data_IF_720352423355
#
_entry.id   IF_720352423355
#
_cell.length_a   1.000
_cell.length_b   1.000
_cell.length_c   1.000
_cell.angle_alpha   90.00
_cell.angle_beta   90.00
_cell.angle_gamma   90.00
#
_symmetry.space_group_name_H-M   'P 1'
#
loop_
_entity.id
_entity.type
_entity.pdbx_description
1 polymer ?
#
# COMPACT_ATOMS: atom_id res chain seq x y z
N UNK A 1 0.85 18.79 41.58
CA UNK A 1 -0.03 19.65 41.92
C UNK A 1 -0.56 20.45 40.75
N UNK A 2 -1.33 20.26 40.36
CA UNK A 2 -2.53 21.16 39.43
C UNK A 2 -2.53 20.92 37.87
N UNK A 3 -3.03 20.26 37.21
CA UNK A 3 -4.42 20.28 36.51
C UNK A 3 -4.44 21.22 36.00
N UNK A 4 -4.92 21.47 34.56
CA UNK A 4 -5.75 22.52 34.01
C UNK A 4 -6.42 21.41 32.45
N UNK A 5 -7.55 20.80 33.14
CA UNK A 5 -8.34 20.81 31.90
C UNK A 5 -9.17 22.20 31.02
N UNK A 6 -9.48 22.16 30.37
CA UNK A 6 -10.23 22.90 29.69
C UNK A 6 -10.71 22.56 28.37
N UNK A 7 -12.20 22.04 28.30
CA UNK A 7 -13.45 22.06 27.77
C UNK A 7 -13.83 23.40 27.21
N UNK A 8 -14.08 23.58 25.75
CA UNK A 8 -14.53 24.48 25.13
C UNK A 8 -15.68 23.79 23.91
N UNK A 9 -16.68 23.51 24.18
CA UNK A 9 -18.13 24.15 23.91
C UNK A 9 -17.84 24.25 22.28
N UNK A 10 -18.84 23.21 21.99
CA UNK A 10 -20.41 23.19 20.97
C UNK A 10 -21.35 24.54 20.86
N UNK A 11 -20.97 24.83 19.55
CA UNK A 11 -21.86 26.07 18.94
C UNK A 11 -23.13 25.08 18.16
N UNK A 12 -23.79 25.02 18.50
CA UNK A 12 -25.19 24.75 17.18
C UNK A 12 -25.33 26.33 16.98
N UNK A 13 -25.49 26.53 15.63
CA UNK A 13 -26.44 27.68 14.84
C UNK A 13 -27.27 26.54 14.10
N UNK A 14 -28.48 26.49 14.35
CA UNK A 14 -29.95 26.10 13.11
C UNK A 14 -29.75 27.80 12.94
N UNK A 15 -30.29 27.68 11.26
CA UNK A 15 -31.25 28.50 10.45
C UNK A 15 -31.03 28.10 9.11
N UNK A 16 -31.84 28.22 8.38
CA UNK A 16 -33.41 28.21 8.31
C UNK A 16 -34.14 27.93 7.14
N UNK A 17 -34.96 26.72 6.95
CA UNK A 17 -35.77 26.83 6.21
C UNK A 17 -36.35 28.11 5.13
N UNK A 18 -35.53 27.96 3.95
CA UNK A 18 -36.63 28.50 2.46
C UNK A 18 -36.91 27.45 1.88
N UNK A 19 -38.38 27.16 1.63
CA UNK A 19 -39.27 26.52 0.51
C UNK A 19 -39.65 27.50 -0.42
N UNK A 20 -39.26 27.08 -1.76
CA UNK A 20 -39.98 27.23 -2.68
C UNK A 20 -40.10 26.11 -3.69
N UNK A 21 -41.61 26.34 -3.90
CA UNK A 21 -41.88 25.41 -5.06
C UNK A 21 -41.87 25.84 -5.97
N UNK A 22 -42.35 24.38 -6.95
CA UNK A 22 -42.55 24.72 -8.79
C UNK A 22 -40.99 24.91 -9.68
N UNK A 23 -40.82 24.14 -10.90
CA UNK A 23 -42.28 23.49 -11.99
C UNK A 23 -41.83 22.43 -12.66
N UNK A 24 -42.48 21.78 -12.82
CA UNK A 24 -42.37 20.48 -13.72
C UNK A 24 -41.94 20.83 -14.91
N UNK A 25 -40.60 19.87 -15.31
CA UNK A 25 -40.67 19.36 -16.61
C UNK A 25 -40.23 17.83 -17.38
N UNK A 26 -40.80 17.44 -17.65
CA UNK A 26 -40.76 15.38 -18.08
C UNK A 26 -39.68 15.85 -19.15
N UNK A 27 -38.55 15.10 -18.88
CA UNK A 27 -38.09 14.55 -20.19
C UNK A 27 -36.67 13.59 -19.47
N UNK A 28 -37.19 12.69 -19.38
CA UNK A 28 -36.14 11.15 -19.78
C UNK A 28 -35.32 10.76 -21.10
N UNK A 29 -33.88 10.71 -21.26
CA UNK A 29 -33.39 9.47 -21.46
C UNK A 29 -32.88 9.17 -19.86
N UNK A 30 -32.70 7.87 -19.75
CA UNK A 30 -32.20 6.92 -19.92
C UNK A 30 -30.59 7.12 -20.12
N UNK A 31 -29.99 7.27 -19.29
CA UNK A 31 -28.08 6.66 -19.76
C UNK A 31 -27.93 6.16 -18.14
N UNK A 32 -28.16 4.68 -18.77
CA UNK A 32 -27.27 3.94 -18.10
C UNK A 32 -25.89 4.31 -18.17
N UNK A 33 -25.27 4.96 -17.22
CA UNK A 33 -23.82 5.00 -16.64
C UNK A 33 -23.11 3.90 -16.42
N UNK A 34 -23.15 3.32 -17.62
CA UNK A 34 -22.26 1.99 -17.36
C UNK A 34 -20.93 2.37 -16.80
N UNK A 35 -20.77 1.96 -15.25
CA UNK A 35 -19.69 1.86 -14.68
C UNK A 35 -18.74 1.26 -15.72
N UNK A 36 -17.72 1.87 -16.32
CA UNK A 36 -16.92 1.27 -17.57
C UNK A 36 -15.81 0.43 -16.27
N UNK A 37 -16.03 -0.13 -15.57
CA UNK A 37 -14.89 -1.24 -15.16
C UNK A 37 -13.46 -0.99 -15.68
N UNK A 38 -12.48 0.15 -15.27
CA UNK A 38 -11.26 0.15 -16.10
C UNK A 38 -10.69 -1.52 -16.39
N UNK A 39 -10.67 -2.04 -17.49
CA UNK A 39 -9.71 -3.13 -17.80
C UNK A 39 -8.20 -2.70 -17.56
N UNK A 40 -7.99 -3.18 -16.10
CA UNK A 40 -6.49 -2.56 -15.58
C UNK A 40 -5.79 -3.10 -16.62
N UNK A 41 -4.67 -2.36 -17.42
CA UNK A 41 -4.07 -2.83 -18.33
C UNK A 41 -3.07 -3.27 -17.97
N UNK A 42 -2.52 -4.68 -17.78
CA UNK A 42 -1.70 -5.67 -16.87
C UNK A 42 -0.26 -5.17 -18.07
N UNK A 43 -0.22 -4.89 -18.79
CA UNK A 43 1.10 -4.46 -19.77
C UNK A 43 1.98 -3.61 -18.82
N UNK A 44 1.64 -3.02 -18.11
CA UNK A 44 2.45 -2.01 -17.59
C UNK A 44 2.59 -2.46 -16.09
N UNK A 45 2.28 -3.73 -15.45
CA UNK A 45 2.95 -3.95 -14.35
C UNK A 45 4.15 -4.43 -13.96
N UNK A 46 4.85 -3.83 -12.88
CA UNK A 46 6.24 -4.16 -12.84
C UNK A 46 6.66 -5.32 -11.40
N UNK A 47 7.21 -6.02 -11.34
CA UNK A 47 7.88 -7.27 -10.42
C UNK A 47 8.49 -6.47 -9.89
N UNK A 48 9.02 -6.31 -8.19
CA UNK A 48 9.71 -6.43 -7.47
C UNK A 48 9.99 -7.72 -7.11
N UNK A 49 11.44 -7.67 -6.93
CA UNK A 49 12.61 -8.97 -6.60
C UNK A 49 13.12 -8.13 -5.42
N UNK A 50 12.99 -8.66 -4.63
CA UNK A 50 13.75 -7.92 -3.11
C UNK A 50 14.67 -9.26 -2.35
N UNK A 51 15.38 -10.09 -2.62
CA UNK A 51 16.34 -11.02 -2.14
C UNK A 51 17.14 -10.13 -0.64
N UNK A 52 16.81 -11.26 0.42
CA UNK A 52 17.76 -11.03 1.57
C UNK A 52 18.62 -11.71 1.98
N UNK A 53 19.66 -11.04 2.48
CA UNK A 53 20.51 -11.60 3.47
C UNK A 53 20.57 -11.16 4.81
N UNK A 54 20.09 -12.48 5.34
CA UNK A 54 20.07 -12.88 6.52
C UNK A 54 20.63 -13.09 8.07
N UNK A 55 21.25 -12.80 8.67
CA UNK A 55 22.01 -12.89 9.94
C UNK A 55 21.62 -13.56 10.53
N UNK A 56 22.27 -14.88 10.65
CA UNK A 56 22.24 -16.56 11.16
C UNK A 56 21.25 -15.88 12.58
N UNK A 57 20.32 -16.69 13.42
CA UNK A 57 20.00 -16.16 14.22
C UNK A 57 18.42 -15.67 13.89
N UNK A 58 18.80 -14.67 12.60
CA UNK A 58 17.58 -13.84 12.21
C UNK A 58 16.27 -13.74 11.41
N UNK A 59 16.16 -15.27 10.99
CA UNK A 59 15.21 -15.89 10.02
C UNK A 59 13.73 -14.90 10.45
N UNK A 60 13.54 -15.77 11.85
CA UNK A 60 11.86 -15.36 12.53
C UNK A 60 11.50 -13.70 12.57
N UNK A 61 12.81 -12.86 13.56
CA UNK A 61 12.89 -11.05 13.41
C UNK A 61 12.31 -10.39 11.72
N UNK A 62 13.37 -11.00 10.60
CA UNK A 62 13.53 -10.74 9.05
C UNK A 62 11.66 -10.62 8.92
N UNK A 63 11.35 -12.47 9.14
CA UNK A 63 9.68 -12.50 8.97
C UNK A 63 8.96 -11.27 9.33
N UNK A 64 9.03 -11.54 10.61
CA UNK A 64 8.30 -10.39 10.99
C UNK A 64 8.70 -9.35 10.56
N UNK A 65 9.22 -8.61 10.50
CA UNK A 65 9.68 -7.31 9.98
C UNK A 65 8.81 -6.74 8.45
N UNK A 66 9.20 -8.11 7.66
CA UNK A 66 8.56 -8.17 6.53
C UNK A 66 7.10 -8.17 6.43
N UNK A 67 6.62 -8.60 7.64
CA UNK A 67 5.06 -8.48 7.65
C UNK A 67 4.75 -7.64 8.08
N UNK A 68 5.34 -6.55 8.90
CA UNK A 68 4.77 -5.45 9.16
C UNK A 68 4.77 -4.50 7.82
N UNK A 69 6.01 -4.58 7.18
CA UNK A 69 6.09 -3.88 5.83
C UNK A 69 5.21 -3.84 4.86
N UNK A 70 4.59 -5.54 4.52
CA UNK A 70 3.74 -5.93 3.87
C UNK A 70 2.12 -5.48 4.12
N UNK A 71 1.96 -5.61 5.58
CA UNK A 71 0.91 -5.35 5.98
C UNK A 71 0.29 -3.10 5.67
N UNK A 72 1.59 -2.77 5.57
CA UNK A 72 1.43 -1.26 5.79
C UNK A 72 1.52 -1.24 3.87
N UNK A 73 2.48 -1.96 3.32
CA UNK A 73 2.45 -1.73 1.62
C UNK A 73 0.85 -2.45 0.67
N UNK A 74 -0.03 -3.14 1.22
CA UNK A 74 -0.68 -3.62 0.29
C UNK A 74 -1.88 -2.73 0.74
N UNK A 75 -1.76 -1.53 1.80
CA UNK A 75 -2.88 -0.79 1.59
C UNK A 75 -2.73 0.70 0.70
N UNK A 76 -1.62 0.63 0.30
CA UNK A 76 -0.76 1.54 -0.93
C UNK A 76 -1.64 1.22 -2.19
N UNK A 77 -1.71 3.14 -3.35
CA UNK A 77 -2.22 2.86 -4.35
C UNK A 77 -1.65 1.98 -5.32
N UNK A 78 -1.67 1.39 -6.22
CA UNK A 78 -1.30 0.54 -7.13
C UNK A 78 -0.39 -0.87 -6.58
N UNK A 79 -0.49 -1.41 -5.08
CA UNK A 79 -0.42 -2.44 -4.88
C UNK A 79 -1.26 -3.40 -5.37
N UNK A 80 -0.22 -5.00 -6.08
CA UNK A 80 -1.48 -5.87 -6.71
C UNK A 80 -0.69 -6.76 -6.07
N UNK A 81 -0.07 -7.18 -5.30
CA UNK A 81 0.20 -8.49 -4.57
C UNK A 81 1.90 -8.95 -3.78
N UNK A 82 1.99 -9.52 -3.09
CA UNK A 82 2.90 -9.68 -2.83
C UNK A 82 3.21 -11.41 -1.97
N UNK A 83 4.62 -11.90 -2.58
CA UNK A 83 4.67 -13.20 -1.65
C UNK A 83 6.53 -13.03 -1.08
N UNK A 84 6.75 -13.46 0.47
CA UNK A 84 7.74 -14.02 0.61
C UNK A 84 7.77 -15.19 0.29
N UNK A 85 9.65 -15.56 0.08
CA UNK A 85 9.78 -17.18 -0.22
C UNK A 85 11.33 -17.26 0.53
N UNK A 86 11.52 -18.35 1.35
CA UNK A 86 12.70 -19.09 1.94
C UNK A 86 13.08 -19.76 0.64
N UNK A 87 14.41 -19.75 0.91
CA UNK A 87 15.21 -20.78 0.55
C UNK A 87 15.26 -21.96 0.97
N UNK A 88 14.66 -23.40 0.09
CA UNK A 88 14.94 -24.58 0.59
C UNK A 88 16.53 -25.19 0.73
N UNK A 89 17.55 -24.71 0.38
CA UNK A 89 19.01 -24.58 0.58
C UNK A 89 19.37 -24.01 1.49
N UNK A 90 19.55 -24.66 2.51
CA UNK A 90 20.60 -24.31 3.79
C UNK A 90 21.43 -23.82 3.39
N UNK A 91 22.04 -22.80 3.81
CA UNK A 91 23.26 -21.61 3.72
C UNK A 91 23.15 -20.95 2.21
N UNK A 92 21.84 -20.49 2.23
CA UNK A 92 21.88 -19.45 0.66
C UNK A 92 22.16 -18.31 0.82
N UNK A 93 22.50 -17.95 0.12
CA UNK A 93 23.11 -16.32 -0.19
C UNK A 93 22.22 -15.52 0.48
N UNK A 94 20.65 -15.60 -0.22
CA UNK A 94 19.43 -15.29 -0.10
C UNK A 94 18.49 -15.92 0.59
N UNK A 95 18.17 -16.18 2.02
CA UNK A 95 17.48 -16.94 2.54
C UNK A 95 16.19 -16.40 2.42
N UNK A 96 15.86 -15.69 2.24
CA UNK A 96 14.27 -14.99 1.86
C UNK A 96 14.54 -13.89 0.74
N UNK A 97 13.36 -14.05 -0.13
CA UNK A 97 12.95 -13.09 -1.36
C UNK A 97 11.91 -12.88 -1.67
N UNK A 98 11.40 -11.76 -1.23
CA UNK A 98 9.87 -11.00 -1.74
C UNK A 98 9.68 -10.77 -3.21
N UNK A 99 8.75 -11.43 -3.44
CA UNK A 99 8.41 -10.90 -5.20
C UNK A 99 7.05 -10.24 -5.04
N UNK A 100 6.84 -9.27 -5.27
CA UNK A 100 5.73 -8.07 -5.64
C UNK A 100 5.33 -7.51 -6.45
N UNK A 101 4.16 -7.71 -6.99
CA UNK A 101 3.66 -6.95 -8.30
C UNK A 101 2.92 -5.73 -8.03
N UNK A 102 3.19 -4.63 -8.70
CA UNK A 102 2.59 -3.15 -8.27
C UNK A 102 2.74 -2.66 -9.69
N UNK A 103 1.53 -1.85 -9.73
CA UNK A 103 0.65 -1.51 -11.32
C UNK A 103 1.73 -0.48 -12.11
N UNK A 104 2.74 0.14 -11.37
CA UNK A 104 3.56 0.83 -12.26
C UNK A 104 5.34 1.12 -11.08
N UNK A 105 5.97 1.57 -11.88
CA UNK A 105 7.30 1.91 -11.05
C UNK A 105 6.88 3.21 -10.02
N UNK A 106 5.93 4.37 -10.10
CA UNK A 106 5.72 5.18 -9.72
C UNK A 106 5.13 5.02 -8.30
N UNK A 107 3.85 4.02 -8.39
CA UNK A 107 2.97 3.65 -7.49
C UNK A 107 4.10 2.98 -6.06
N UNK A 108 5.12 1.92 -7.12
CA UNK A 108 6.00 1.46 -6.04
C UNK A 108 7.15 2.06 -5.06
N UNK A 109 7.62 3.21 -5.95
CA UNK A 109 8.48 4.31 -5.54
C UNK A 109 7.87 5.06 -4.08
N UNK A 110 6.49 5.85 -4.57
CA UNK A 110 5.74 6.57 -3.55
C UNK A 110 5.54 5.94 -1.99
N UNK A 111 4.89 4.42 -2.42
CA UNK A 111 4.94 3.65 -1.33
C UNK A 111 6.38 3.17 -0.12
N UNK A 112 7.21 2.92 -1.02
CA UNK A 112 8.64 2.85 -0.74
C UNK A 112 8.65 3.57 0.55
N UNK A 113 8.83 4.94 -0.13
CA UNK A 113 9.03 6.32 0.57
C UNK A 113 8.71 6.39 1.65
N UNK A 114 7.43 6.00 1.86
CA UNK A 114 6.20 6.48 2.78
C UNK A 114 6.55 4.83 3.97
N UNK A 115 6.65 3.81 3.23
CA UNK A 115 7.54 2.79 4.07
C UNK A 115 8.74 2.90 5.43
N UNK A 116 9.64 3.47 4.65
CA UNK A 116 10.95 4.14 4.96
C UNK A 116 10.74 5.26 6.30
N UNK A 117 9.58 6.11 6.20
CA UNK A 117 9.48 7.10 7.02
C UNK A 117 8.59 6.36 7.95
N UNK A 118 7.69 5.53 8.20
CA UNK A 118 6.98 4.87 9.00
C UNK A 118 7.76 3.81 9.80
N UNK A 119 8.78 2.99 9.16
CA UNK A 119 9.24 1.61 9.96
C UNK A 119 11.06 2.17 9.91
N UNK A 120 11.68 2.90 9.56
CA UNK A 120 12.92 3.38 8.53
C UNK A 120 13.72 2.24 7.92
N UNK A 121 14.98 2.64 7.90
CA UNK A 121 15.89 1.43 7.03
C UNK A 121 15.85 -0.34 7.75
N UNK A 122 15.55 -0.66 7.39
CA UNK A 122 15.61 -2.15 8.18
C UNK A 122 16.29 -1.98 9.75
N UNK A 123 15.05 -2.22 10.46
CA UNK A 123 15.55 -2.33 11.52
C UNK A 123 16.19 -3.26 12.38
N UNK A 124 16.09 -4.42 11.47
CA UNK A 124 16.72 -6.04 11.90
C UNK A 124 18.00 -5.49 11.66
N UNK A 125 19.18 -6.11 13.05
CA UNK A 125 20.50 -5.80 12.81
C UNK A 125 21.58 -6.49 11.58
N UNK A 126 22.08 -6.55 10.45
CA UNK A 126 22.59 -7.02 9.98
C UNK A 126 21.76 -7.51 8.38
N UNK A 127 20.02 -7.34 8.69
CA UNK A 127 19.62 -7.31 7.17
C UNK A 127 20.10 -6.51 6.04
N UNK A 128 20.54 -7.67 4.81
CA UNK A 128 20.64 -6.49 3.87
C UNK A 128 19.52 -6.81 2.60
N UNK A 129 18.39 -6.17 2.46
CA UNK A 129 17.23 -6.08 1.35
C UNK A 129 18.55 -5.64 -0.33
N UNK A 130 18.09 -6.50 -1.22
CA UNK A 130 18.48 -5.93 -2.24
C UNK A 130 17.03 -6.06 -3.76
N UNK A 131 16.42 -4.86 -3.23
CA UNK A 131 14.77 -4.50 -3.71
C UNK A 131 15.84 -4.15 -5.12
N UNK A 132 15.08 -4.62 -6.79
CA UNK A 132 14.87 -4.04 -7.90
C UNK A 132 13.50 -4.23 -8.39
N UNK A 133 13.40 -3.84 -9.09
CA UNK A 133 11.90 -3.24 -10.51
C UNK A 133 12.44 -3.96 -11.47
N UNK A 134 11.43 -5.16 -12.53
CA UNK A 134 11.40 -5.78 -13.12
C UNK A 134 10.35 -5.98 -14.02
N UNK A 135 10.63 -5.61 -15.49
CA UNK A 135 9.11 -5.97 -16.13
C UNK A 135 9.48 -7.40 -17.08
N UNK A 136 8.53 -8.12 -17.39
CA UNK A 136 8.34 -9.08 -18.09
C UNK A 136 8.37 -9.29 -19.40
N UNK A 137 9.67 -9.94 -19.90
CA UNK A 137 10.12 -9.62 -21.27
C UNK A 137 9.56 -10.95 -22.48
N UNK A 138 9.58 -12.33 -21.53
CA UNK A 138 8.25 -13.04 -22.19
C UNK A 138 7.78 -14.03 -21.36
N UNK A 139 6.84 -14.76 -21.59
CA UNK A 139 5.63 -15.56 -20.90
C UNK A 139 5.94 -16.85 -21.76
#
# INVERSE_FOLDING_TARGET
MKTSLTIFRIIMISYLLVSVASCTNTNKPDHQRKTKKTKTDKSNHVVLINPFEVPEGKLEEAISYWEACRDFLKEQPGYVSTKLHKSIKDGAKFELINVAVWENPKAFSEAAQKMVQEFGVAPVEGLKPTPSLYTIVRQ
#
